data_IF_615681611324
#
_entry.id   IF_615681611324
#
_cell.length_a   1.000
_cell.length_b   1.000
_cell.length_c   1.000
_cell.angle_alpha   90.00
_cell.angle_beta   90.00
_cell.angle_gamma   90.00
#
_symmetry.space_group_name_H-M   'P 1'
#
loop_
_entity.id
_entity.type
_entity.pdbx_description
1 polymer ?
#
# COMPACT_ATOMS: atom_id res chain seq x y z
N UNK A 1 -24.30 -31.32 -7.96
CA UNK A 1 -23.19 -31.76 -7.63
C UNK A 1 -22.16 -31.60 -7.83
N UNK A 2 -21.96 -32.17 -8.80
CA UNK A 2 -20.29 -32.17 -9.10
C UNK A 2 -19.72 -30.59 -9.94
N UNK A 3 -20.35 -29.68 -9.87
CA UNK A 3 -20.36 -28.33 -10.13
C UNK A 3 -19.77 -27.83 -8.70
N UNK A 4 -20.89 -28.18 -7.48
CA UNK A 4 -20.30 -28.00 -5.89
C UNK A 4 -19.23 -28.51 -5.29
N UNK A 5 -19.07 -29.36 -5.61
CA UNK A 5 -17.58 -30.01 -5.57
C UNK A 5 -16.51 -29.58 -6.63
N UNK A 6 -16.54 -29.29 -7.42
CA UNK A 6 -15.84 -28.65 -7.74
C UNK A 6 -15.48 -26.88 -7.59
N UNK A 7 -16.70 -26.23 -7.19
CA UNK A 7 -15.83 -24.97 -6.77
C UNK A 7 -15.80 -25.55 -5.03
N UNK A 8 -15.82 -26.06 -4.15
CA UNK A 8 -15.25 -26.47 -3.07
C UNK A 8 -13.85 -26.51 -3.36
N UNK A 9 -13.35 -27.28 -4.25
CA UNK A 9 -11.77 -27.62 -4.56
C UNK A 9 -11.19 -27.07 -5.04
N UNK A 10 -11.71 -25.68 -5.71
CA UNK A 10 -10.93 -24.61 -6.51
C UNK A 10 -10.64 -23.45 -4.93
N UNK A 11 -12.39 -23.60 -4.15
CA UNK A 11 -12.30 -22.21 -2.75
C UNK A 11 -10.91 -23.54 -2.10
N UNK A 12 -10.80 -24.68 -2.26
CA UNK A 12 -9.84 -24.94 -0.82
C UNK A 12 -8.61 -24.85 -1.20
N UNK A 13 -8.34 -24.72 -2.66
CA UNK A 13 -6.79 -24.65 -3.06
C UNK A 13 -6.66 -23.71 -3.37
N UNK A 14 -7.51 -22.49 -3.43
CA UNK A 14 -6.88 -21.08 -3.30
C UNK A 14 -6.88 -20.27 -1.71
N UNK A 15 -7.63 -21.30 -0.02
CA UNK A 15 -7.25 -20.82 1.30
C UNK A 15 -6.10 -21.88 1.26
N UNK A 16 -5.80 -23.04 0.74
CA UNK A 16 -4.49 -23.41 1.24
C UNK A 16 -2.81 -22.75 0.35
N UNK A 17 -3.30 -22.07 -1.11
CA UNK A 17 -2.36 -21.67 -1.77
C UNK A 17 -2.05 -19.80 -1.11
N UNK A 18 -3.35 -19.09 -0.22
CA UNK A 18 -3.19 -17.82 0.57
C UNK A 18 -2.32 -18.59 1.56
N UNK A 19 -2.77 -19.73 2.64
CA UNK A 19 -1.81 -20.02 4.08
C UNK A 19 -0.70 -20.05 3.80
N UNK A 20 -0.44 -20.78 2.64
CA UNK A 20 1.21 -21.19 1.81
C UNK A 20 1.99 -19.87 1.94
N UNK A 21 1.27 -18.89 1.32
CA UNK A 21 2.02 -17.17 1.36
C UNK A 21 1.89 -16.66 2.17
N UNK A 22 0.84 -16.81 3.59
CA UNK A 22 1.30 -16.29 4.39
C UNK A 22 2.39 -16.72 5.58
N UNK A 23 2.55 -18.03 5.50
CA UNK A 23 2.89 -19.16 6.23
C UNK A 23 4.87 -18.54 5.87
N UNK A 24 5.19 -18.49 4.77
CA UNK A 24 5.95 -18.14 3.94
C UNK A 24 6.60 -17.23 4.29
N UNK A 25 5.77 -15.79 4.07
CA UNK A 25 5.76 -14.33 4.02
C UNK A 25 6.26 -14.29 5.88
N UNK A 26 5.68 -14.69 6.54
CA UNK A 26 6.08 -14.95 8.19
C UNK A 26 7.62 -15.56 8.42
N UNK A 27 7.65 -16.46 7.87
CA UNK A 27 8.93 -16.32 7.69
C UNK A 27 10.30 -16.05 7.50
N UNK A 28 9.66 -15.21 6.44
CA UNK A 28 10.77 -14.57 5.61
C UNK A 28 10.61 -13.73 6.68
N UNK A 29 9.94 -12.49 6.95
CA UNK A 29 9.91 -11.78 7.66
C UNK A 29 11.20 -11.36 9.03
N UNK A 30 11.25 -12.36 10.18
CA UNK A 30 12.26 -12.19 10.85
C UNK A 30 13.95 -12.53 9.90
N UNK A 31 14.26 -13.47 9.08
CA UNK A 31 15.65 -12.90 8.74
C UNK A 31 15.90 -11.63 8.23
N UNK A 32 14.77 -10.74 7.48
CA UNK A 32 15.02 -9.74 6.93
C UNK A 32 15.39 -8.54 8.21
N UNK A 33 14.43 -8.75 8.86
CA UNK A 33 14.51 -7.95 9.92
C UNK A 33 15.38 -7.66 10.75
N UNK A 34 16.25 -9.32 11.08
CA UNK A 34 17.54 -9.25 11.46
C UNK A 34 18.75 -8.87 10.59
N UNK A 35 18.64 -9.04 9.27
CA UNK A 35 19.66 -8.49 8.61
C UNK A 35 19.46 -6.79 8.61
N UNK A 36 17.97 -5.96 8.70
CA UNK A 36 17.86 -5.00 8.15
C UNK A 36 18.67 -4.54 9.58
N UNK A 37 18.75 -5.04 10.71
CA UNK A 37 19.13 -4.62 11.83
C UNK A 37 20.86 -4.31 11.91
N UNK A 38 21.27 -5.43 11.34
CA UNK A 38 22.51 -6.15 11.37
C UNK A 38 23.16 -4.81 10.48
N UNK A 39 22.50 -4.58 9.50
CA UNK A 39 22.93 -3.51 8.60
C UNK A 39 23.12 -1.69 8.77
N UNK A 40 22.26 -1.66 10.01
CA UNK A 40 21.75 -0.22 10.42
C UNK A 40 22.94 -0.42 11.34
N UNK A 41 23.10 -1.51 12.56
CA UNK A 41 24.23 -1.20 13.26
C UNK A 41 25.90 -1.35 12.61
N UNK A 42 26.02 -2.24 11.82
CA UNK A 42 27.36 -1.92 11.00
C UNK A 42 27.42 -0.09 10.64
N UNK A 43 27.02 0.22 9.70
CA UNK A 43 26.38 1.52 9.45
C UNK A 43 26.80 2.66 10.79
N UNK A 44 26.20 2.38 12.24
CA UNK A 44 26.02 3.13 13.50
C UNK A 44 27.43 3.40 13.58
N UNK A 45 27.95 1.83 13.55
CA UNK A 45 29.58 1.76 13.91
C UNK A 45 30.32 1.77 13.74
N UNK A 46 30.50 2.12 12.45
CA UNK A 46 31.42 2.49 10.96
C UNK A 46 31.27 3.86 10.46
N UNK A 47 31.17 4.47 10.89
CA UNK A 47 30.94 6.30 10.36
C UNK A 47 31.99 6.28 9.33
N UNK A 48 32.89 6.03 9.22
CA UNK A 48 34.34 6.31 8.27
C UNK A 48 34.58 5.71 7.50
N UNK A 49 33.64 4.49 7.24
CA UNK A 49 33.44 3.82 5.88
C UNK A 49 34.19 4.40 4.56
N UNK A 50 34.75 3.84 3.51
CA UNK A 50 35.21 4.50 2.09
C UNK A 50 33.58 4.32 1.61
N UNK A 51 33.67 5.77 1.18
CA UNK A 51 32.34 5.80 -0.25
C UNK A 51 31.57 5.11 -0.82
N UNK A 52 32.81 4.34 -1.59
CA UNK A 52 32.42 2.87 -2.41
C UNK A 52 31.57 2.11 -1.23
N UNK A 53 32.47 1.72 -0.13
CA UNK A 53 31.51 0.45 0.62
C UNK A 53 29.94 1.18 1.19
N UNK A 54 30.18 2.52 1.34
CA UNK A 54 28.87 3.25 1.82
C UNK A 54 27.51 2.96 0.78
N UNK A 55 28.26 3.51 -0.03
CA UNK A 55 27.10 3.14 -1.32
C UNK A 55 26.81 1.76 -1.46
N UNK A 56 27.61 0.78 -1.05
CA UNK A 56 27.26 -0.78 -1.25
C UNK A 56 26.34 -1.05 -0.25
N UNK A 57 26.39 -0.16 1.33
CA UNK A 57 25.78 -1.22 1.93
C UNK A 57 24.27 -0.09 1.82
N UNK A 58 24.36 1.13 1.30
CA UNK A 58 22.92 1.39 0.94
C UNK A 58 22.13 1.19 0.17
N UNK A 59 23.02 0.23 -0.97
CA UNK A 59 22.29 -0.54 -1.58
C UNK A 59 21.46 -1.78 -0.98
N UNK A 60 22.49 -2.37 -0.51
CA UNK A 60 21.92 -3.50 0.67
C UNK A 60 20.56 -3.17 1.29
N UNK A 61 20.69 -2.17 2.29
CA UNK A 61 19.66 -1.55 2.86
C UNK A 61 18.77 -1.25 2.19
N UNK A 62 18.37 -0.74 0.94
CA UNK A 62 17.85 -0.21 0.13
C UNK A 62 16.75 -1.53 -0.29
N UNK A 63 17.68 -2.87 -0.51
CA UNK A 63 17.18 -3.77 -1.44
C UNK A 63 16.45 -4.89 -0.05
N UNK A 64 17.07 -4.59 0.83
CA UNK A 64 16.15 -5.43 2.49
C UNK A 64 15.20 -4.94 2.52
N UNK A 65 15.06 -3.21 2.64
CA UNK A 65 13.98 -2.60 2.82
C UNK A 65 12.61 -2.94 1.74
N UNK A 66 13.16 -3.04 0.78
CA UNK A 66 12.39 -3.71 -0.35
C UNK A 66 11.60 -5.01 -0.33
N UNK A 67 12.39 -5.82 0.22
CA UNK A 67 12.20 -7.36 0.06
C UNK A 67 11.27 -7.47 1.75
N UNK A 68 11.60 -6.86 2.06
CA UNK A 68 10.57 -6.27 3.95
C UNK A 68 9.18 -5.73 3.50
N UNK A 69 8.93 -4.80 2.49
CA UNK A 69 7.91 -4.27 2.03
C UNK A 69 7.26 -5.37 1.41
N UNK A 70 7.78 -6.13 0.39
CA UNK A 70 6.93 -7.27 -0.09
C UNK A 70 6.66 -8.58 0.49
N UNK A 71 7.28 -9.02 1.52
CA UNK A 71 7.34 -9.99 2.78
C UNK A 71 5.46 -9.29 3.36
N UNK A 72 5.73 -8.30 3.20
CA UNK A 72 4.19 -7.57 4.44
C UNK A 72 3.28 -7.39 3.45
N UNK A 73 3.59 -7.22 2.18
CA UNK A 73 2.35 -7.01 1.01
C UNK A 73 2.04 -8.31 0.81
N UNK A 74 2.49 -9.67 0.96
CA UNK A 74 2.10 -11.30 0.92
C UNK A 74 1.00 -11.28 2.00
N UNK A 75 1.75 -10.98 3.43
CA UNK A 75 0.76 -11.04 4.72
C UNK A 75 -0.45 -10.38 4.23
N UNK A 76 -0.39 -9.20 3.92
CA UNK A 76 -1.79 -8.59 4.27
C UNK A 76 -2.61 -9.03 2.94
N UNK A 77 -2.00 -9.95 1.89
CA UNK A 77 -3.47 -10.41 1.14
C UNK A 77 -3.85 -12.23 1.56
N UNK A 78 -2.60 -11.99 2.59
CA UNK A 78 -3.47 -13.69 2.93
C UNK A 78 -4.37 -12.99 4.32
N UNK A 79 -4.91 -12.26 4.64
CA UNK A 79 -5.17 -12.08 5.88
C UNK A 79 -6.73 -11.45 5.79
N UNK A 80 -6.74 -11.17 4.51
CA UNK A 80 -8.31 -9.88 3.88
C UNK A 80 -9.18 -10.94 4.56
N UNK A 81 -9.48 -12.24 4.51
CA UNK A 81 -10.47 -12.65 4.33
C UNK A 81 -11.28 -12.86 5.82
N UNK A 82 -9.94 -13.25 7.13
CA UNK A 82 -10.51 -13.19 7.90
C UNK A 82 -10.54 -11.92 8.90
N UNK A 83 -10.64 -11.12 8.74
CA UNK A 83 -11.03 -8.99 9.13
C UNK A 83 -12.64 -9.41 9.14
N UNK A 84 -13.21 -8.99 10.08
CA UNK A 84 -14.36 -8.67 10.42
C UNK A 84 -14.85 -7.33 9.52
N UNK A 85 -15.85 -7.37 9.10
CA UNK A 85 -16.62 -5.93 8.42
C UNK A 85 -18.20 -5.58 8.55
N UNK A 86 -18.10 -5.17 10.22
CA UNK A 86 -19.27 -5.11 10.64
C UNK A 86 -18.81 -3.91 11.40
N UNK A 87 -17.66 -2.76 11.19
CA UNK A 87 -17.60 -1.68 11.65
C UNK A 87 -18.41 -0.56 11.33
N UNK A 88 -19.44 0.65 11.60
CA UNK A 88 -19.91 1.62 11.30
C UNK A 88 -18.54 2.87 11.26
N UNK A 89 -18.69 3.35 10.06
CA UNK A 89 -17.62 4.05 9.76
C UNK A 89 -17.80 5.27 9.23
N UNK A 90 -17.10 6.19 9.37
CA UNK A 90 -17.82 7.62 9.38
C UNK A 90 -16.42 7.58 8.63
N UNK A 91 -16.24 8.38 6.91
CA UNK A 91 -15.71 8.55 5.98
C UNK A 91 -14.85 9.64 6.29
N UNK A 92 -15.72 10.29 6.57
CA UNK A 92 -14.95 12.42 6.73
C UNK A 92 -13.35 12.02 7.30
N UNK A 93 -13.69 11.81 8.62
CA UNK A 93 -12.43 11.79 9.64
C UNK A 93 -11.75 11.00 9.28
N UNK A 94 -11.87 9.43 8.69
CA UNK A 94 -10.90 8.53 8.44
C UNK A 94 -9.95 8.73 7.31
N UNK A 95 -10.59 9.87 6.49
CA UNK A 95 -9.73 10.81 5.35
C UNK A 95 -9.11 11.56 5.68
N UNK A 96 -9.61 12.28 6.90
CA UNK A 96 -8.95 13.77 7.51
C UNK A 96 -7.35 12.67 8.28
N UNK A 97 -7.62 11.77 9.25
CA UNK A 97 -6.67 11.47 9.56
C UNK A 97 -5.77 10.40 8.87
N UNK A 98 -6.26 10.05 7.37
CA UNK A 98 -4.89 9.62 6.65
C UNK A 98 -4.38 10.53 5.67
N UNK A 99 -5.12 11.89 5.54
CA UNK A 99 -4.36 13.19 5.35
C UNK A 99 -3.08 13.79 6.39
N UNK A 100 -3.64 13.76 7.45
CA UNK A 100 -2.88 13.94 8.44
C UNK A 100 -1.54 13.42 9.08
N UNK A 101 -1.77 11.66 8.87
CA UNK A 101 -0.25 10.64 8.89
C UNK A 101 0.30 11.10 7.56
N UNK A 102 -0.39 11.28 6.47
CA UNK A 102 0.61 11.71 5.11
C UNK A 102 1.45 13.27 4.71
N UNK A 103 0.46 14.10 5.36
CA UNK A 103 1.23 15.04 5.25
C UNK A 103 2.49 15.98 5.81
N UNK A 104 3.63 14.81 6.51
CA UNK A 104 5.04 15.07 6.36
C UNK A 104 5.56 14.52 5.09
N UNK A 105 4.82 13.94 4.43
CA UNK A 105 5.00 13.24 2.87
C UNK A 105 4.42 14.28 2.00
N UNK A 106 3.44 14.57 1.84
CA UNK A 106 2.83 15.55 0.96
C UNK A 106 3.18 16.77 1.27
N UNK A 107 4.07 17.55 2.56
CA UNK A 107 4.66 18.98 2.78
C UNK A 107 6.23 19.10 1.82
N UNK A 108 7.15 17.52 1.84
CA UNK A 108 8.05 17.62 1.51
C UNK A 108 8.05 17.84 0.17
N UNK A 109 7.24 17.32 -0.81
CA UNK A 109 6.70 17.25 -2.22
C UNK A 109 6.20 18.43 -2.69
N UNK A 110 5.69 19.05 -1.72
CA UNK A 110 4.79 20.55 -1.71
C UNK A 110 3.07 20.06 -2.51
N UNK A 111 2.98 19.12 -2.17
CA UNK A 111 1.49 18.79 -2.49
C UNK A 111 0.69 19.16 -1.45
N UNK A 112 -0.62 19.13 -2.03
CA UNK A 112 -1.60 20.15 -0.60
C UNK A 112 -2.77 18.55 -1.10
N UNK A 113 -3.32 18.72 0.23
CA UNK A 113 -4.49 18.04 0.31
C UNK A 113 -5.95 18.60 0.03
N UNK A 114 -7.00 17.86 -0.46
CA UNK A 114 -8.44 18.97 -0.34
C UNK A 114 -9.17 17.79 -0.11
N UNK A 115 -10.87 17.75 0.50
CA UNK A 115 -11.30 16.71 1.03
C UNK A 115 -12.83 17.65 0.47
N UNK A 116 -13.73 16.96 -0.32
CA UNK A 116 -14.88 17.42 -0.78
C UNK A 116 -15.63 16.27 -0.49
N UNK A 117 -17.06 16.77 -0.57
CA UNK A 117 -18.31 16.03 -0.74
C UNK A 117 -19.21 16.18 0.42
N UNK A 118 -19.76 14.53 0.75
CA UNK A 118 -21.00 14.68 1.92
C UNK A 118 -20.16 13.21 2.92
N UNK A 119 -20.84 14.15 4.18
CA UNK A 119 -20.11 13.18 5.09
C UNK A 119 -21.18 11.91 5.06
N UNK A 120 -20.84 10.61 4.63
CA UNK A 120 -21.24 9.28 4.16
C UNK A 120 -20.60 8.27 5.43
N UNK A 121 -21.60 7.58 6.00
CA UNK A 121 -21.39 6.39 6.53
C UNK A 121 -21.37 4.79 6.02
N UNK A 122 -20.66 4.48 5.81
CA UNK A 122 -20.49 2.85 5.99
C UNK A 122 -20.45 1.72 6.73
N UNK A 123 -20.56 0.44 6.47
CA UNK A 123 -20.36 -0.72 7.17
C UNK A 123 -19.40 -1.26 6.65
N UNK A 124 -18.43 -1.69 7.21
CA UNK A 124 -16.86 -2.21 6.33
C UNK A 124 -16.25 -2.86 7.17
N UNK A 125 -14.94 -2.84 7.16
CA UNK A 125 -13.70 -3.07 8.44
C UNK A 125 -12.93 -1.65 8.24
N UNK A 126 -13.09 -0.70 9.29
CA UNK A 126 -12.01 0.52 9.69
C UNK A 126 -10.58 0.12 9.10
N UNK A 127 -10.08 -0.98 9.61
CA UNK A 127 -8.46 -1.39 9.11
C UNK A 127 -8.26 -1.65 7.53
N UNK A 128 -9.72 -2.02 6.79
CA UNK A 128 -9.19 -2.44 5.67
C UNK A 128 -9.61 -0.98 4.66
N UNK A 129 -10.83 -0.05 4.95
CA UNK A 129 -10.99 0.56 4.41
C UNK A 129 -9.78 2.11 4.65
N UNK A 130 -9.33 1.98 6.04
CA UNK A 130 -8.26 3.01 6.59
C UNK A 130 -6.93 2.92 5.41
N UNK A 131 -6.62 1.30 5.38
CA UNK A 131 -5.38 0.85 4.52
C UNK A 131 -5.69 1.39 2.73
N UNK A 132 -6.94 1.30 2.48
CA UNK A 132 -7.42 1.34 1.21
C UNK A 132 -6.89 2.80 0.65
N UNK A 133 -7.53 4.16 1.64
CA UNK A 133 -7.30 5.11 1.58
C UNK A 133 -6.10 6.02 1.45
N UNK A 134 -5.37 5.10 2.62
CA UNK A 134 -3.73 5.25 3.16
C UNK A 134 -2.76 4.82 1.43
N UNK A 135 -3.09 3.74 0.95
CA UNK A 135 -2.27 3.29 -0.35
C UNK A 135 -2.81 4.11 -1.49
N UNK A 136 -3.87 4.49 -1.54
CA UNK A 136 -4.19 5.50 -2.62
C UNK A 136 -3.46 6.89 -2.88
N UNK A 137 -4.16 7.53 -1.16
CA UNK A 137 -3.57 8.84 -1.10
C UNK A 137 -1.94 9.03 -1.27
N UNK A 138 -1.10 7.87 -0.57
CA UNK A 138 0.00 7.78 -0.59
C UNK A 138 0.82 7.86 -2.20
N UNK A 139 0.24 7.22 -2.64
CA UNK A 139 0.74 6.88 -4.79
C UNK A 139 0.30 8.14 -4.94
N UNK A 140 -1.07 8.60 -4.63
CA UNK A 140 -1.14 10.26 -5.40
C UNK A 140 0.27 11.22 -5.21
N UNK A 141 0.27 10.88 -3.64
CA UNK A 141 1.60 12.05 -3.55
C UNK A 141 2.94 11.44 -3.90
N UNK A 142 3.12 10.37 -3.83
CA UNK A 142 4.56 9.89 -4.52
C UNK A 142 4.66 10.06 -5.90
N UNK A 143 3.93 9.94 -6.79
CA UNK A 143 3.51 10.25 -8.38
C UNK A 143 3.44 11.43 -8.92
N UNK A 144 2.61 12.52 -8.13
CA UNK A 144 2.38 13.79 -8.21
C UNK A 144 3.93 15.01 -8.47
N UNK A 145 3.71 15.51 -9.20
CA UNK A 145 4.14 16.72 -9.15
C UNK A 145 4.75 17.50 -8.13
N UNK A 146 5.93 18.35 -8.21
CA UNK A 146 5.68 19.56 -7.13
C UNK A 146 4.73 20.62 -7.44
N UNK A 147 4.31 20.97 -6.07
CA UNK A 147 3.51 21.94 -6.48
C UNK A 147 2.07 21.23 -6.86
N UNK A 148 1.53 20.18 -6.53
CA UNK A 148 0.49 19.72 -7.10
C UNK A 148 -0.76 19.28 -5.89
N UNK A 149 -1.61 18.79 -6.15
CA UNK A 149 -2.30 18.38 -5.14
C UNK A 149 -2.94 17.23 -5.59
N UNK A 150 -3.72 16.37 -4.01
CA UNK A 150 -4.46 15.31 -3.96
C UNK A 150 -5.84 15.75 -2.95
N UNK A 151 -6.90 15.13 -4.00
CA UNK A 151 -8.63 15.42 -3.47
C UNK A 151 -8.66 14.25 -3.51
N UNK A 152 -9.79 14.12 -2.21
CA UNK A 152 -10.49 13.36 -2.08
C UNK A 152 -11.75 13.59 -1.99
N UNK A 153 -12.94 13.44 -3.15
CA UNK A 153 -14.90 13.77 -2.93
C UNK A 153 -15.57 12.44 -2.97
N UNK A 154 -16.29 12.70 -1.96
CA UNK A 154 -17.26 11.62 -1.05
C UNK A 154 -18.67 11.44 -2.08
N UNK A 155 -18.93 11.00 -2.69
CA UNK A 155 -20.73 11.32 -3.39
C UNK A 155 -21.25 10.00 -2.94
N UNK A 156 -22.87 10.45 -2.60
CA UNK A 156 -23.82 9.22 -2.44
C UNK A 156 -24.51 9.16 -3.85
N UNK A 157 -24.87 8.44 -4.33
CA UNK A 157 -25.71 8.29 -5.87
C UNK A 157 -26.28 6.64 -5.76
N UNK A 158 -27.69 6.80 -5.82
CA UNK A 158 -28.33 5.41 -5.99
C UNK A 158 -27.81 4.22 -4.60
N UNK A 159 -28.11 4.86 -3.55
CA UNK A 159 -27.84 4.09 -2.89
C UNK A 159 -26.20 3.45 -2.44
N UNK A 160 -25.30 3.98 -3.52
CA UNK A 160 -23.95 3.65 -3.48
C UNK A 160 -23.13 4.66 -2.95
N UNK A 161 -21.70 4.46 -2.08
CA UNK A 161 -21.30 5.09 -2.09
C UNK A 161 -19.89 5.02 -2.97
N UNK A 162 -19.45 6.88 -3.55
CA UNK A 162 -18.73 7.06 -5.07
C UNK A 162 -17.51 7.57 -4.19
N UNK A 163 -16.52 7.37 -4.15
CA UNK A 163 -14.54 7.86 -3.53
C UNK A 163 -13.90 8.42 -4.88
N UNK A 164 -13.40 9.22 -4.96
CA UNK A 164 -12.96 10.03 -6.25
C UNK A 164 -11.50 10.66 -5.58
N UNK A 165 -10.63 9.42 -6.24
CA UNK A 165 -9.01 10.05 -5.58
C UNK A 165 -8.45 10.74 -6.80
N UNK A 166 -8.59 11.70 -6.60
CA UNK A 166 -7.87 12.37 -8.25
C UNK A 166 -6.45 13.50 -7.63
N UNK A 167 -5.66 12.84 -8.54
CA UNK A 167 -4.04 14.14 -8.28
C UNK A 167 -4.02 14.67 -9.67
N UNK A 168 -2.90 14.96 -9.81
CA UNK A 168 -2.20 16.24 -10.56
C UNK A 168 -1.08 15.72 -11.06
N UNK A 169 -0.73 14.37 -10.60
CA UNK A 169 0.71 13.55 -11.32
C UNK A 169 0.96 13.17 -12.85
N UNK A 170 1.50 12.41 -12.97
CA UNK A 170 2.17 12.07 -14.17
C UNK A 170 1.29 11.06 -14.63
N UNK A 171 -0.24 10.99 -13.71
CA UNK A 171 -0.83 9.86 -14.22
C UNK A 171 -0.55 8.38 -14.70
N UNK A 172 -1.44 7.56 -15.20
CA UNK A 172 -1.03 5.87 -15.56
C UNK A 172 -1.07 5.80 -17.13
N UNK A 173 -0.26 5.82 -17.68
CA UNK A 173 -0.76 4.94 -19.56
C UNK A 173 -1.50 4.22 -19.53
N UNK A 174 -2.53 4.24 -20.86
CA UNK A 174 -3.62 3.29 -20.91
C UNK A 174 -3.30 1.62 -20.98
N UNK A 175 -2.15 1.97 -21.52
CA UNK A 175 -1.91 0.37 -21.59
C UNK A 175 -1.59 -0.56 -20.57
N UNK A 176 -1.70 0.21 -19.51
CA UNK A 176 -1.12 -0.52 -17.59
C UNK A 176 -2.68 -0.22 -17.25
N UNK A 177 -3.48 -0.05 -17.18
CA UNK A 177 -4.63 0.44 -16.42
C UNK A 177 -5.20 -1.12 -16.14
N UNK A 178 -5.34 -2.40 -17.09
CA UNK A 178 -5.82 -3.59 -16.47
C UNK A 178 -4.83 -3.90 -15.29
N UNK A 179 -3.39 -3.95 -15.74
CA UNK A 179 -1.99 -4.37 -15.28
C UNK A 179 -1.75 -3.94 -13.76
N UNK A 180 -2.25 -2.55 -13.49
CA UNK A 180 -1.78 -1.99 -12.30
C UNK A 180 -2.55 -2.69 -11.12
N UNK A 181 -3.70 -3.75 -11.37
CA UNK A 181 -4.33 -4.44 -10.21
C UNK A 181 -3.49 -5.34 -9.79
N UNK A 182 -2.61 -5.77 -10.62
CA UNK A 182 -1.97 -7.37 -10.58
C UNK A 182 -1.25 -7.06 -9.27
N UNK A 183 -1.10 -7.94 -8.40
CA UNK A 183 0.17 -8.10 -7.45
C UNK A 183 1.29 -7.64 -8.09
N UNK A 184 2.01 -6.83 -7.02
CA UNK A 184 3.81 -6.30 -7.47
C UNK A 184 3.57 -5.49 -8.64
N UNK A 185 2.99 -5.58 -9.67
CA UNK A 185 3.09 -5.01 -11.09
C UNK A 185 3.54 -2.95 -10.93
N UNK A 186 4.49 -2.39 -11.38
CA UNK A 186 4.98 -1.68 -11.52
C UNK A 186 5.49 -1.10 -12.87
N UNK A 187 4.69 0.06 -13.34
CA UNK A 187 4.54 1.07 -13.99
C UNK A 187 6.25 1.59 -14.35
N UNK A 188 7.63 0.76 -14.80
CA UNK A 188 9.10 1.21 -15.08
C UNK A 188 9.12 2.41 -14.77
N UNK A 189 10.59 2.77 -13.83
CA UNK A 189 10.72 4.19 -12.93
C UNK A 189 11.17 4.74 -13.74
N UNK A 190 11.48 4.62 -15.02
CA UNK A 190 12.07 5.75 -15.97
C UNK A 190 10.76 6.55 -16.11
N UNK A 191 9.48 6.23 -16.19
CA UNK A 191 8.38 7.45 -16.26
C UNK A 191 8.18 8.17 -15.07
N UNK A 192 8.82 8.07 -13.77
CA UNK A 192 8.91 9.02 -12.78
C UNK A 192 9.88 10.12 -12.65
N UNK A 193 10.79 10.23 -13.51
CA UNK A 193 11.49 11.78 -13.28
C UNK A 193 10.95 13.17 -13.70
#
# INVERSE_FOLDING_TARGET
HALNEMLERLSRGFDAQRQFIGNAAHELRTPLTLLQTQLELFSDEHPDILPESAAFLATLQDEVQRLSRLTHTLLDMSDLQSVPRDDVILLSPMIDEVFADLAPLAERNGISFSREGEDVTVVGSDMLLCRMFFNLVENAVKYNRPGGMVKVDVQQRDGQVVIHVTDTGCGIPQEFWQSIFQPFFRVDKSLSR
#
